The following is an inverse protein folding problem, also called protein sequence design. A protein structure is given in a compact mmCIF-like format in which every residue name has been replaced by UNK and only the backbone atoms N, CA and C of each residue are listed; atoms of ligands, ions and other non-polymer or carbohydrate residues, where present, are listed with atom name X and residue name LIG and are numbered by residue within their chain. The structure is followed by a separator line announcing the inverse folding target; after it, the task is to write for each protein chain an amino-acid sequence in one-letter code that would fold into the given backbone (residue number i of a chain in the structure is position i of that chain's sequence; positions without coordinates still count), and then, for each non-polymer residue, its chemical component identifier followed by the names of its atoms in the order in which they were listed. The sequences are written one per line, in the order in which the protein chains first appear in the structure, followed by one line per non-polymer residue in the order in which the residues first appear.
data_IF_937713587170
#
_entry.id   IF_937713587170
#
_cell.length_a   1.000
_cell.length_b   1.000
_cell.length_c   1.000
_cell.angle_alpha   90.00
_cell.angle_beta   90.00
_cell.angle_gamma   90.00
#
_symmetry.space_group_name_H-M   'P 1'
#
loop_
_entity.id
_entity.type
_entity.pdbx_description
1 polymer ?
#
# COMPACT_ATOMS: atom_id res chain seq x y z
N UNK A 1 16.10 -15.72 -88.30
CA UNK A 1 14.56 -16.00 -88.40
C UNK A 1 14.50 -16.64 -86.85
N UNK A 2 13.30 -16.13 -85.96
CA UNK A 2 12.97 -16.95 -84.70
C UNK A 2 13.14 -15.96 -83.62
N UNK A 3 13.06 -15.35 -83.34
CA UNK A 3 13.02 -14.27 -81.57
C UNK A 3 12.18 -15.55 -80.91
N UNK A 4 12.76 -16.36 -79.77
CA UNK A 4 12.33 -16.61 -78.52
C UNK A 4 12.69 -15.15 -77.08
N UNK A 5 11.37 -14.69 -77.16
CA UNK A 5 11.37 -14.35 -75.75
C UNK A 5 11.03 -15.37 -74.50
N UNK A 6 11.88 -15.57 -73.52
CA UNK A 6 11.01 -16.04 -72.36
C UNK A 6 11.10 -15.12 -71.19
N UNK A 7 10.02 -15.55 -69.99
CA UNK A 7 9.39 -14.50 -69.18
C UNK A 7 10.00 -14.09 -68.26
N UNK A 8 10.16 -12.53 -67.44
CA UNK A 8 10.66 -12.17 -66.62
C UNK A 8 9.96 -12.91 -65.46
N UNK A 9 11.25 -13.60 -64.64
CA UNK A 9 11.06 -13.83 -63.42
C UNK A 9 11.00 -13.05 -62.03
N UNK A 10 9.76 -12.31 -62.21
CA UNK A 10 9.76 -11.84 -61.19
C UNK A 10 9.26 -12.43 -60.16
N UNK A 11 9.25 -12.12 -58.55
CA UNK A 11 8.94 -12.73 -56.90
C UNK A 11 9.43 -14.02 -57.30
N UNK A 12 10.55 -14.63 -56.38
CA UNK A 12 9.83 -14.77 -54.42
C UNK A 12 10.91 -13.88 -53.91
N UNK A 13 10.83 -13.04 -53.47
CA UNK A 13 11.68 -12.16 -52.43
C UNK A 13 10.41 -11.71 -51.61
N UNK A 14 9.23 -11.89 -51.55
CA UNK A 14 8.61 -11.12 -50.62
C UNK A 14 7.69 -12.67 -49.88
N UNK A 15 8.30 -13.88 -49.70
CA UNK A 15 7.79 -15.27 -49.18
C UNK A 15 8.52 -14.98 -47.48
N UNK A 16 9.75 -14.43 -47.62
CA UNK A 16 10.39 -14.61 -46.23
C UNK A 16 10.13 -13.76 -45.38
N UNK A 17 9.36 -12.79 -45.13
CA UNK A 17 9.58 -11.70 -44.42
C UNK A 17 7.83 -11.89 -43.48
N UNK A 18 7.24 -12.97 -43.69
CA UNK A 18 5.95 -13.28 -43.23
C UNK A 18 6.12 -14.02 -41.81
N UNK A 19 7.09 -14.85 -41.33
CA UNK A 19 7.24 -16.11 -40.43
C UNK A 19 8.02 -15.22 -39.10
N UNK A 20 7.95 -13.88 -39.13
CA UNK A 20 8.17 -13.55 -38.17
C UNK A 20 7.67 -12.95 -37.19
N UNK A 21 5.75 -12.93 -37.63
CA UNK A 21 4.74 -12.77 -36.67
C UNK A 21 3.97 -14.11 -36.31
N UNK A 22 4.74 -14.68 -35.52
CA UNK A 22 4.20 -16.00 -34.62
C UNK A 22 4.29 -15.25 -33.19
N UNK A 23 3.30 -14.06 -32.76
CA UNK A 23 2.05 -14.84 -32.62
C UNK A 23 2.19 -14.82 -31.13
N UNK A 24 2.37 -13.92 -30.24
CA UNK A 24 2.14 -14.70 -28.76
C UNK A 24 0.99 -15.87 -28.31
N UNK A 25 1.48 -17.34 -28.76
CA UNK A 25 0.25 -18.04 -28.24
C UNK A 25 0.19 -17.51 -26.11
N UNK A 26 -1.14 -16.76 -26.11
CA UNK A 26 -1.59 -16.45 -24.73
C UNK A 26 -1.94 -18.17 -24.16
N UNK A 27 -0.84 -18.47 -23.32
CA UNK A 27 -1.17 -20.01 -22.63
C UNK A 27 -2.52 -19.94 -22.08
N UNK A 28 -3.05 -20.70 -22.35
CA UNK A 28 -4.47 -20.56 -21.49
C UNK A 28 -4.30 -20.32 -20.30
N UNK A 29 -4.68 -19.43 -19.48
CA UNK A 29 -4.36 -19.22 -17.79
C UNK A 29 -4.86 -20.55 -16.99
N UNK A 30 -3.90 -21.18 -16.74
CA UNK A 30 -4.07 -22.53 -15.75
C UNK A 30 -5.86 -22.08 -14.97
N UNK A 31 -6.48 -22.97 -15.50
CA UNK A 31 -8.06 -23.01 -14.96
C UNK A 31 -7.86 -23.39 -13.55
N UNK A 32 -8.70 -22.96 -12.56
CA UNK A 32 -8.16 -22.74 -11.27
C UNK A 32 -8.88 -23.97 -11.39
N UNK A 33 -7.90 -24.96 -10.32
CA UNK A 33 -8.60 -26.76 -9.49
C UNK A 33 -9.80 -26.04 -9.20
N UNK A 34 -10.67 -26.97 -9.68
CA UNK A 34 -12.19 -27.24 -9.11
C UNK A 34 -12.00 -27.11 -7.49
N UNK A 35 -11.32 -27.45 -6.55
CA UNK A 35 -10.74 -27.40 -5.18
C UNK A 35 -10.26 -26.80 -4.82
N UNK A 36 -10.02 -25.81 -4.96
CA UNK A 36 -8.84 -25.05 -4.16
C UNK A 36 -7.34 -24.57 -4.99
N UNK A 37 -7.04 -23.37 -4.20
CA UNK A 37 -5.26 -23.83 -3.97
C UNK A 37 -4.66 -22.20 -2.69
N UNK A 38 -2.87 -22.31 -3.38
CA UNK A 38 -2.64 -21.70 -2.82
C UNK A 38 -3.47 -19.99 -2.90
N UNK A 39 -3.49 -19.38 -2.25
CA UNK A 39 -3.76 -18.05 -2.35
C UNK A 39 -3.71 -16.87 -0.70
N UNK A 40 -4.24 -15.81 -0.85
CA UNK A 40 -4.16 -14.92 0.16
C UNK A 40 -5.60 -14.40 0.40
N UNK A 41 -5.95 -14.85 2.30
CA UNK A 41 -7.01 -13.86 2.96
C UNK A 41 -6.39 -12.81 3.90
N UNK A 42 -7.20 -11.89 3.24
CA UNK A 42 -7.10 -10.74 4.17
C UNK A 42 -7.48 -10.42 5.38
N UNK A 43 -6.69 -9.93 6.19
CA UNK A 43 -6.73 -9.34 7.68
C UNK A 43 -7.65 -8.56 8.10
N UNK A 44 -8.28 -8.36 8.48
CA UNK A 44 -9.18 -7.16 8.72
C UNK A 44 -8.92 -6.48 9.98
N UNK A 45 -8.52 -4.92 10.30
CA UNK A 45 -8.90 -4.08 11.48
C UNK A 45 -10.52 -3.36 11.82
N UNK A 46 -11.33 -3.19 12.49
CA UNK A 46 -12.49 -2.70 12.64
C UNK A 46 -12.18 -1.08 12.37
N UNK A 47 -13.17 -0.57 11.63
CA UNK A 47 -12.36 0.90 11.30
C UNK A 47 -13.01 1.60 12.71
N UNK A 48 -13.90 1.01 13.94
CA UNK A 48 -13.61 1.79 15.62
C UNK A 48 -12.56 1.50 16.20
N UNK A 49 -11.54 0.23 16.10
CA UNK A 49 -10.19 -0.13 16.06
C UNK A 49 -8.82 0.96 15.72
N UNK A 50 -9.10 0.94 14.52
CA UNK A 50 -8.77 1.66 13.29
C UNK A 50 -8.87 3.43 13.73
N UNK A 51 -9.57 3.95 13.86
CA UNK A 51 -10.09 4.99 13.74
C UNK A 51 -9.86 5.71 15.32
N UNK A 52 -9.39 4.65 16.56
CA UNK A 52 -8.97 5.13 17.78
C UNK A 52 -7.77 5.76 18.07
N UNK A 53 -7.53 6.81 17.64
CA UNK A 53 -6.21 7.84 17.96
C UNK A 53 -6.04 8.31 19.60
N UNK A 54 -5.03 7.43 20.14
CA UNK A 54 -4.72 8.05 21.52
C UNK A 54 -3.71 8.02 21.77
N UNK A 55 -2.96 8.72 23.11
CA UNK A 55 -1.77 9.31 23.13
C UNK A 55 -1.40 8.55 24.35
N UNK A 56 -0.15 7.66 24.61
CA UNK A 56 -0.07 6.90 25.21
C UNK A 56 1.39 6.94 25.56
N UNK A 57 1.86 6.90 26.30
CA UNK A 57 3.16 6.73 27.30
C UNK A 57 4.71 6.48 26.30
N UNK A 58 5.48 7.51 26.38
CA UNK A 58 6.51 6.98 25.04
C UNK A 58 7.20 5.63 25.45
N UNK A 59 7.81 5.50 24.14
CA UNK A 59 8.13 3.71 23.66
C UNK A 59 9.31 4.11 22.84
N UNK A 60 10.39 2.70 23.14
CA UNK A 60 11.09 2.94 21.89
C UNK A 60 10.89 2.87 20.43
N UNK A 61 11.82 3.76 19.58
CA UNK A 61 11.94 3.53 18.27
C UNK A 61 12.08 2.38 17.52
N UNK A 62 11.47 1.38 16.52
CA UNK A 62 11.92 0.45 16.08
C UNK A 62 11.98 0.48 14.89
N UNK A 63 11.33 1.12 13.82
CA UNK A 63 11.70 1.03 12.13
C UNK A 63 11.51 2.99 11.96
N UNK A 64 11.72 3.70 12.86
CA UNK A 64 11.69 5.22 12.10
C UNK A 64 11.50 5.45 11.06
N UNK A 65 10.67 6.33 10.37
CA UNK A 65 10.43 6.42 9.25
C UNK A 65 10.19 7.88 8.95
N UNK A 66 9.22 8.93 8.37
CA UNK A 66 9.85 10.40 8.30
C UNK A 66 9.84 11.20 9.58
N UNK A 67 10.30 12.09 9.97
CA UNK A 67 10.49 12.80 10.89
C UNK A 67 10.29 14.45 10.68
N UNK A 68 9.48 15.02 11.51
CA UNK A 68 9.08 16.55 11.42
C UNK A 68 9.64 17.23 12.88
N UNK A 69 10.28 18.61 12.66
CA UNK A 69 10.28 19.39 14.16
C UNK A 69 9.41 20.58 14.09
N UNK A 70 8.57 20.83 15.21
CA UNK A 70 8.33 22.02 15.60
C UNK A 70 8.23 22.09 17.10
N UNK A 71 9.21 23.42 17.06
CA UNK A 71 10.16 24.43 17.65
C UNK A 71 11.09 23.17 18.34
N UNK A 72 11.34 22.86 19.50
CA UNK A 72 12.23 21.65 20.18
C UNK A 72 11.68 20.26 19.91
N UNK A 73 10.38 20.20 19.63
CA UNK A 73 9.58 18.89 19.19
C UNK A 73 10.19 17.99 18.32
N UNK A 74 10.75 16.97 18.27
CA UNK A 74 10.60 16.15 17.33
C UNK A 74 9.44 15.17 17.27
N UNK A 75 8.71 14.87 15.56
CA UNK A 75 7.61 14.15 15.66
C UNK A 75 8.36 13.38 14.81
N UNK A 76 8.03 11.74 14.99
CA UNK A 76 8.54 10.78 14.20
C UNK A 76 7.94 9.43 14.12
N UNK A 77 7.50 9.05 12.77
CA UNK A 77 6.55 8.26 12.23
C UNK A 77 7.28 6.92 12.39
N UNK A 78 6.33 5.65 13.22
CA UNK A 78 6.75 4.50 13.18
C UNK A 78 4.96 3.82 12.03
N UNK A 79 5.97 3.44 11.15
CA UNK A 79 4.98 3.79 10.01
C UNK A 79 4.23 1.59 10.33
N UNK A 80 2.78 2.35 10.10
CA UNK A 80 1.60 1.31 10.16
C UNK A 80 1.21 1.62 11.94
N UNK A 81 1.93 2.07 12.51
CA UNK A 81 1.48 2.08 14.09
C UNK A 81 1.20 3.37 15.03
N UNK A 82 1.92 4.64 14.48
CA UNK A 82 1.87 6.16 14.63
C UNK A 82 2.60 7.38 14.97
N UNK A 83 3.09 8.07 16.01
CA UNK A 83 3.89 9.42 16.11
C UNK A 83 4.75 9.30 17.09
N UNK A 84 5.49 8.84 17.42
CA UNK A 84 6.69 9.24 18.56
C UNK A 84 6.83 11.09 18.47
N UNK A 85 6.89 11.49 19.86
CA UNK A 85 7.21 13.12 20.71
C UNK A 85 8.24 12.89 21.33
N UNK A 86 8.88 13.82 20.61
CA UNK A 86 10.58 13.47 21.84
C UNK A 86 11.01 15.02 21.65
N UNK A 87 10.80 15.34 22.71
CA UNK A 87 11.51 16.88 23.51
C UNK A 87 12.99 16.83 23.41
N UNK A 88 13.36 17.97 21.86
CA UNK A 88 14.42 17.85 21.45
C UNK A 88 15.51 19.40 21.86
N UNK A 89 14.76 19.81 23.14
CA UNK A 89 15.43 20.96 23.29
C UNK A 89 17.25 20.74 24.02
N UNK A 90 17.95 19.68 24.09
CA UNK A 90 18.87 19.70 24.52
C UNK A 90 18.91 18.45 23.36
N UNK A 91 19.77 18.84 21.94
CA UNK A 91 20.09 17.78 20.90
C UNK A 91 20.97 16.61 21.43
N UNK A 92 21.71 16.91 22.31
CA UNK A 92 22.75 15.86 23.01
C UNK A 92 22.21 15.25 23.96
N UNK A 93 20.84 15.21 24.21
CA UNK A 93 20.07 14.15 25.53
C UNK A 93 18.28 14.69 25.24
N UNK A 94 17.88 13.65 24.03
CA UNK A 94 16.47 13.71 23.62
C UNK A 94 16.03 13.42 24.60
N UNK A 95 14.39 13.42 25.30
CA UNK A 95 13.49 13.14 26.46
C UNK A 95 12.55 12.60 25.12
N UNK A 96 12.02 11.69 25.47
CA UNK A 96 11.03 10.85 24.91
C UNK A 96 10.02 10.96 25.50
N UNK A 97 8.98 12.00 24.80
CA UNK A 97 7.63 12.43 25.47
C UNK A 97 6.03 11.40 25.45
N UNK A 98 6.21 10.96 24.47
CA UNK A 98 4.95 10.10 24.26
C UNK A 98 4.97 9.59 22.72
N UNK A 99 3.80 8.99 22.89
CA UNK A 99 3.45 7.91 21.87
C UNK A 99 1.73 8.32 21.48
N UNK A 100 1.84 8.52 19.93
CA UNK A 100 0.71 9.26 19.40
C UNK A 100 0.26 7.89 18.33
N UNK A 101 -0.66 6.49 19.16
CA UNK A 101 -1.50 5.80 18.43
C UNK A 101 -2.24 6.36 17.24
N UNK A 102 -1.98 5.89 15.81
CA UNK A 102 -2.58 6.05 14.73
C UNK A 102 -2.22 4.85 13.85
N UNK A 103 -3.02 3.61 14.35
CA UNK A 103 -3.28 2.64 13.20
C UNK A 103 -3.03 2.73 11.89
N UNK A 104 -2.17 1.59 11.18
CA UNK A 104 -2.20 2.46 9.69
C UNK A 104 -1.79 3.72 9.13
N UNK A 105 -0.80 4.63 10.12
CA UNK A 105 0.06 5.51 9.64
C UNK A 105 0.87 5.30 8.95
N UNK A 106 1.05 5.96 7.66
CA UNK A 106 1.97 5.83 6.94
C UNK A 106 2.70 6.74 6.50
N UNK A 107 2.29 8.24 6.43
CA UNK A 107 2.99 9.22 6.30
C UNK A 107 2.41 10.53 7.68
N UNK A 108 3.18 11.85 7.59
CA UNK A 108 2.46 12.43 8.08
C UNK A 108 3.29 13.88 7.92
N UNK A 109 2.34 15.30 7.70
CA UNK A 109 3.06 16.57 7.51
C UNK A 109 2.83 17.19 9.12
N UNK A 110 3.16 18.28 9.00
CA UNK A 110 3.34 19.75 10.18
C UNK A 110 2.86 20.63 9.70
N UNK A 111 2.28 21.24 10.37
CA UNK A 111 2.10 22.84 9.68
C UNK A 111 1.93 23.65 10.69
N UNK A 112 2.10 24.81 11.54
CA UNK A 112 2.12 25.36 12.87
C UNK A 112 2.03 24.28 14.27
N UNK A 113 0.69 24.15 14.56
CA UNK A 113 0.02 23.49 15.55
C UNK A 113 -0.74 22.19 15.47
N UNK A 114 -0.28 22.04 14.25
CA UNK A 114 -1.03 20.82 13.15
C UNK A 114 -0.50 19.81 12.77
N UNK A 115 -0.68 18.87 12.92
CA UNK A 115 -0.11 17.54 12.58
C UNK A 115 -1.12 16.54 11.40
N UNK A 116 -0.62 16.65 10.31
CA UNK A 116 -1.72 15.50 9.77
C UNK A 116 -0.92 14.64 9.46
N UNK A 117 -1.62 13.15 9.40
CA UNK A 117 -1.30 11.75 9.43
C UNK A 117 -2.40 10.91 8.57
N UNK A 118 -1.77 10.27 7.68
CA UNK A 118 -2.46 9.41 7.35
C UNK A 118 -2.92 7.94 8.37
N UNK A 119 -3.94 7.66 8.97
CA UNK A 119 -4.74 6.63 9.45
C UNK A 119 -5.49 5.64 8.08
N UNK A 120 -4.79 4.81 7.82
CA UNK A 120 -4.76 3.99 6.50
C UNK A 120 -5.95 4.86 5.49
N UNK A 121 -7.54 4.76 5.76
CA UNK A 121 -8.31 5.40 4.48
C UNK A 121 -8.23 6.43 4.43
N UNK A 122 -7.94 6.87 5.80
CA UNK A 122 -8.36 8.35 6.18
C UNK A 122 -7.17 9.22 6.53
N UNK A 123 -7.31 10.71 6.38
CA UNK A 123 -6.43 11.85 6.87
C UNK A 123 -7.48 12.06 7.78
N UNK A 124 -6.04 11.98 8.94
CA UNK A 124 -6.70 13.16 10.30
C UNK A 124 -5.65 14.37 10.77
N UNK A 125 -6.22 15.33 11.13
CA UNK A 125 -5.94 16.31 11.42
C UNK A 125 -5.52 16.39 13.08
N UNK A 126 -4.69 16.65 13.99
CA UNK A 126 -4.31 16.42 15.18
C UNK A 126 -3.76 17.71 15.51
N UNK A 127 -4.31 18.02 16.78
CA UNK A 127 -3.56 19.53 17.63
C UNK A 127 -2.67 18.95 18.50
N UNK A 128 -1.25 19.28 18.30
CA UNK A 128 -0.26 19.42 18.58
C UNK A 128 0.57 20.32 19.71
N UNK A 129 0.53 21.24 19.99
CA UNK A 129 0.14 22.24 21.28
C UNK A 129 0.48 21.74 22.31
N UNK A 130 -0.27 20.75 22.95
CA UNK A 130 0.63 19.82 24.27
C UNK A 130 0.97 18.51 23.31
N UNK A 131 2.14 18.10 23.89
CA UNK A 131 2.98 16.94 22.89
C UNK A 131 2.32 15.99 24.21
N UNK A 132 1.92 15.96 25.20
CA UNK A 132 1.47 14.84 26.38
C UNK A 132 -0.21 14.70 25.85
N UNK A 133 -1.00 15.55 25.28
CA UNK A 133 -2.34 15.84 24.93
C UNK A 133 -2.40 16.12 23.61
N UNK A 134 -2.49 14.92 22.73
CA UNK A 134 -2.74 15.73 21.29
C UNK A 134 -4.21 15.49 21.29
N UNK A 135 -4.97 15.64 20.18
CA UNK A 135 -6.51 15.59 20.29
C UNK A 135 -6.82 15.73 18.87
N UNK A 136 -7.20 14.75 18.14
CA UNK A 136 -8.29 14.87 17.03
C UNK A 136 -9.01 15.83 16.65
N UNK A 137 -8.56 17.14 15.68
CA UNK A 137 -9.33 17.82 15.39
C UNK A 137 -10.37 17.71 14.08
N UNK A 138 -9.84 16.93 13.40
CA UNK A 138 -10.76 16.65 12.37
C UNK A 138 -10.14 15.43 11.81
N UNK A 139 -11.38 14.70 11.06
CA UNK A 139 -10.88 13.61 10.10
C UNK A 139 -11.69 13.80 8.71
N UNK A 140 -10.79 13.17 7.86
CA UNK A 140 -11.29 13.56 6.56
C UNK A 140 -11.40 11.60 5.91
N UNK A 141 -12.57 11.02 5.58
CA UNK A 141 -12.77 9.61 5.99
C UNK A 141 -12.59 9.30 4.26
N UNK A 142 -11.97 8.12 3.99
CA UNK A 142 -11.91 7.12 2.34
C UNK A 142 -11.60 8.22 1.75
N UNK A 143 -10.42 9.22 1.82
CA UNK A 143 -9.40 10.11 0.76
C UNK A 143 -8.66 9.17 0.45
N UNK A 144 -7.82 8.72 0.74
CA UNK A 144 -6.84 7.79 0.48
C UNK A 144 -7.43 5.74 0.03
N UNK A 145 -6.55 5.64 -1.51
CA UNK A 145 -7.14 4.47 -2.07
C UNK A 145 -7.37 3.48 -0.68
N UNK A 146 -8.40 2.55 -0.62
CA UNK A 146 -8.58 0.87 -0.08
C UNK A 146 -7.45 0.01 -0.47
N UNK A 147 -6.59 -0.68 0.68
CA UNK A 147 -5.92 -1.78 -0.07
C UNK A 147 -6.84 -3.43 0.09
N UNK A 148 -7.15 -2.92 -1.38
CA UNK A 148 -8.53 -4.57 -1.89
C UNK A 148 -7.64 -5.69 -2.75
N UNK A 149 -6.37 -5.37 -2.79
CA UNK A 149 -5.79 -6.43 -3.34
C UNK A 149 -4.35 -7.15 -2.14
N UNK A 150 -3.62 -7.90 -2.35
CA UNK A 150 -2.90 -8.51 -1.91
C UNK A 150 -1.16 -7.76 -2.46
N UNK A 151 0.19 -7.41 -2.06
CA UNK A 151 1.15 -6.64 -2.21
C UNK A 151 1.67 -7.57 -3.61
N UNK A 152 1.74 -9.08 -3.33
CA UNK A 152 2.04 -9.74 -5.12
C UNK A 152 0.94 -9.96 -5.89
N UNK A 153 1.88 -9.48 -6.98
CA UNK A 153 0.95 -9.90 -8.59
C UNK A 153 0.62 -11.82 -8.74
N UNK A 154 -0.11 -11.43 -9.54
CA UNK A 154 -0.52 -12.98 -10.43
C UNK A 154 -1.15 -13.94 -9.04
N UNK A 155 -1.32 -13.72 -8.14
CA UNK A 155 -1.90 -14.22 -6.75
C UNK A 155 -3.49 -14.65 -6.71
N UNK A 156 -4.00 -15.23 -6.65
CA UNK A 156 -5.74 -14.96 -6.27
C UNK A 156 -5.76 -15.55 -4.59
N UNK A 157 -6.57 -14.58 -3.88
CA UNK A 157 -6.98 -14.31 -3.24
C UNK A 157 -8.63 -13.83 -2.64
N UNK A 158 -9.19 -14.14 -1.74
CA UNK A 158 -10.59 -14.22 -1.38
C UNK A 158 -10.86 -12.67 -1.49
N UNK A 159 -12.11 -12.12 -1.69
CA UNK A 159 -12.67 -10.88 -2.46
C UNK A 159 -12.89 -10.13 -1.19
N UNK A 160 -12.27 -8.80 -1.19
CA UNK A 160 -12.53 -8.07 0.20
C UNK A 160 -13.63 -7.89 0.55
N UNK A 161 -14.21 -7.87 1.86
CA UNK A 161 -15.32 -7.40 2.22
C UNK A 161 -14.93 -6.19 3.23
N UNK A 162 -15.43 -5.37 2.39
CA UNK A 162 -15.14 -3.85 3.34
C UNK A 162 -16.40 -3.37 4.54
N UNK A 163 -17.29 -4.36 4.97
CA UNK A 163 -17.98 -4.05 5.64
C UNK A 163 -17.37 -4.80 7.22
N UNK A 164 -16.46 -5.79 6.86
CA UNK A 164 -15.66 -6.09 8.16
C UNK A 164 -14.39 -5.24 8.31
N UNK A 165 -14.05 -4.13 8.06
CA UNK A 165 -13.01 -3.11 8.57
C UNK A 165 -11.90 -2.44 7.05
N UNK A 166 -11.15 -2.68 7.74
CA UNK A 166 -9.70 -2.51 6.67
C UNK A 166 -8.99 -3.25 6.75
N UNK A 167 -8.26 -3.55 5.70
CA UNK A 167 -7.52 -4.38 5.41
C UNK A 167 -6.25 -4.18 5.75
N UNK A 168 -5.72 -4.36 6.36
CA UNK A 168 -4.50 -4.72 7.37
C UNK A 168 -3.18 -4.97 7.25
N UNK A 169 -3.88 -6.66 6.62
CA UNK A 169 -2.35 -7.70 6.17
C UNK A 169 -3.24 -8.75 5.16
N UNK A 170 -2.60 -9.59 4.79
CA UNK A 170 -2.64 -10.65 4.29
C UNK A 170 -2.04 -11.85 4.47
N UNK A 171 -3.00 -12.72 4.42
CA UNK A 171 -2.04 -14.04 5.26
C UNK A 171 -2.40 -15.33 3.99
N UNK A 172 -1.35 -15.80 3.87
CA UNK A 172 -1.31 -17.43 2.43
C UNK A 172 -1.81 -18.29 3.28
N UNK A 173 -2.51 -18.79 2.29
CA UNK A 173 -3.94 -20.16 3.16
C UNK A 173 -3.97 -21.08 1.73
N UNK A 174 -4.98 -21.97 1.63
CA UNK A 174 -5.42 -22.89 1.34
C UNK A 174 -6.90 -22.04 0.87
N UNK A 175 -7.34 -21.46 -0.29
CA UNK A 175 -8.60 -21.19 -0.47
C UNK A 175 -9.47 -22.25 -1.34
N UNK A 176 -10.36 -22.68 -0.67
CA UNK A 176 -11.68 -23.09 -1.32
C UNK A 176 -11.76 -22.50 -2.65
N UNK A 177 -12.32 -21.48 -2.39
CA UNK A 177 -12.68 -20.81 -3.54
C UNK A 177 -12.14 -19.47 -3.59
N UNK A 178 -11.45 -18.82 -4.52
CA UNK A 178 -10.49 -17.73 -4.64
C UNK A 178 -10.73 -16.84 -5.84
N UNK A 179 -12.08 -16.41 -5.97
CA UNK A 179 -12.01 -15.71 -6.80
C UNK A 179 -11.67 -14.67 -7.66
N UNK A 180 -10.84 -13.92 -6.43
CA UNK A 180 -10.38 -12.51 -6.89
C UNK A 180 -8.73 -12.87 -6.97
N UNK A 181 -8.57 -12.03 -8.17
CA UNK A 181 -6.95 -11.82 -8.60
C UNK A 181 -6.33 -10.55 -8.90
N UNK A 182 -4.66 -10.80 -8.68
CA UNK A 182 -4.24 -9.54 -9.00
C UNK A 182 -2.98 -9.40 -10.10
#
# INVERSE_FOLDING_TARGET
MKILLTPFRLLPALAGLILLFSGCTTEPEPTAPANGGEGYRPVYLSYEELRNVTTEGPRSLKHPGKIYVRGTFLFINEPGEGIHIIDNHDPAKPRPMAFVNIRGNVDMAVKGDVLYADNATDLVALDITNPLRVQLLNRVENVFPYPSYPPQTGVRFECVDKTRGVVVGWEKTTLPDARCRR
#
